data_IF_850341075366
#
_entry.id   IF_850341075366
#
_cell.length_a   1.000
_cell.length_b   1.000
_cell.length_c   1.000
_cell.angle_alpha   90.00
_cell.angle_beta   90.00
_cell.angle_gamma   90.00
#
_symmetry.space_group_name_H-M   'P 1'
#
loop_
_entity.id
_entity.type
_entity.pdbx_description
1 polymer ?
#
# COMPACT_ATOMS: atom_id res chain seq x y z
N UNK A 1 4.64 -2.57 18.28
CA UNK A 1 4.10 -3.67 17.82
C UNK A 1 4.96 -4.62 16.87
N UNK A 2 4.82 -5.79 16.98
CA UNK A 2 5.67 -6.91 16.37
C UNK A 2 6.36 -6.70 14.77
N UNK A 3 7.59 -6.98 14.46
CA UNK A 3 8.00 -6.47 12.98
C UNK A 3 7.27 -7.46 12.25
N UNK A 4 6.97 -7.21 10.70
CA UNK A 4 6.83 -8.53 9.98
C UNK A 4 7.81 -9.41 9.70
N UNK A 5 7.84 -10.44 10.15
CA UNK A 5 8.33 -11.84 10.25
C UNK A 5 8.32 -12.46 8.91
N UNK A 6 7.74 -12.44 7.82
CA UNK A 6 6.98 -13.51 6.80
C UNK A 6 5.56 -14.29 7.14
N UNK A 7 5.53 -14.67 8.88
CA UNK A 7 4.97 -15.23 8.82
C UNK A 7 3.61 -14.50 8.99
N UNK A 8 3.78 -13.50 9.52
CA UNK A 8 2.41 -12.33 9.58
C UNK A 8 1.97 -11.66 8.47
N UNK A 9 2.99 -11.19 7.55
CA UNK A 9 2.48 -11.10 6.28
C UNK A 9 1.72 -11.72 5.37
N UNK A 10 0.48 -10.82 4.72
CA UNK A 10 0.11 -9.97 4.88
C UNK A 10 -0.98 -9.69 6.17
N UNK A 11 -0.96 -8.33 6.28
CA UNK A 11 -2.43 -7.44 7.12
C UNK A 11 -1.89 -8.70 8.66
N UNK A 12 -0.88 -8.35 8.66
CA UNK A 12 -0.52 -8.99 10.26
C UNK A 12 -1.34 -10.54 10.28
N UNK A 13 -2.15 -11.81 9.49
CA UNK A 13 -3.04 -12.66 9.12
C UNK A 13 -4.11 -12.48 9.62
N UNK A 14 -4.61 -11.53 10.11
CA UNK A 14 -6.20 -11.17 10.54
C UNK A 14 -6.77 -11.49 9.49
N UNK A 15 -6.81 -11.63 8.31
CA UNK A 15 -7.42 -11.51 6.95
C UNK A 15 -7.45 -13.59 6.88
N UNK A 16 -7.19 -13.89 7.72
CA UNK A 16 -7.62 -15.52 7.26
C UNK A 16 -8.04 -16.07 8.85
N UNK A 17 -7.84 -15.03 9.66
CA UNK A 17 -8.45 -15.96 11.54
C UNK A 17 -10.04 -14.87 11.41
N UNK A 18 -10.05 -13.50 11.02
CA UNK A 18 -11.44 -12.85 11.11
C UNK A 18 -12.52 -12.97 9.97
N UNK A 19 -13.53 -12.95 10.83
CA UNK A 19 -15.23 -13.17 9.97
C UNK A 19 -15.13 -11.76 8.84
N UNK A 20 -15.50 -11.97 7.59
CA UNK A 20 -15.69 -11.02 7.08
C UNK A 20 -16.63 -10.09 7.63
N UNK A 21 -16.38 -8.52 8.08
CA UNK A 21 -17.29 -7.81 8.28
C UNK A 21 -16.72 -6.48 7.38
N UNK A 22 -17.54 -5.72 6.61
CA UNK A 22 -17.70 -4.90 5.80
C UNK A 22 -17.22 -3.70 6.59
N UNK A 23 -16.50 -2.64 6.43
CA UNK A 23 -16.41 -1.42 7.04
C UNK A 23 -16.49 -0.13 6.79
N UNK A 24 -16.47 -0.59 5.54
CA UNK A 24 -16.79 0.72 3.90
C UNK A 24 -17.36 0.20 3.19
N UNK A 25 -18.10 0.99 2.49
CA UNK A 25 -18.43 0.99 0.68
C UNK A 25 -18.08 1.83 -0.10
N UNK A 26 -17.22 1.80 -0.86
CA UNK A 26 -16.74 2.57 -2.39
C UNK A 26 -17.72 1.95 -3.26
N UNK A 27 -17.88 3.19 -4.27
CA UNK A 27 -17.90 2.68 -5.77
C UNK A 27 -17.20 3.20 -6.51
N UNK A 28 -16.95 2.11 -7.61
CA UNK A 28 -15.47 2.34 -8.27
C UNK A 28 -15.91 3.73 -9.39
N UNK A 29 -14.47 4.55 -9.34
CA UNK A 29 -14.50 5.66 -9.65
C UNK A 29 -14.68 6.56 -8.55
N UNK A 30 -14.63 6.28 -7.06
CA UNK A 30 -15.29 7.06 -6.29
C UNK A 30 -13.63 7.75 -5.76
N UNK A 31 -13.50 8.91 -5.59
CA UNK A 31 -12.58 9.72 -4.46
C UNK A 31 -13.04 9.68 -3.38
N UNK A 32 -12.05 9.64 -2.35
CA UNK A 32 -12.08 9.62 -0.98
C UNK A 32 -10.92 9.64 -0.42
N UNK A 33 -10.54 9.40 1.28
CA UNK A 33 -9.27 9.61 2.16
C UNK A 33 -9.48 8.86 3.20
N UNK A 34 -7.63 8.27 3.34
CA UNK A 34 -8.05 7.58 4.43
C UNK A 34 -7.05 7.77 5.53
N UNK A 35 -7.94 8.01 6.92
CA UNK A 35 -7.41 8.63 7.87
C UNK A 35 -6.62 7.51 8.63
N UNK A 36 -5.45 7.84 9.75
CA UNK A 36 -4.43 7.51 10.16
C UNK A 36 -4.49 8.00 11.68
N UNK A 37 -4.31 7.04 12.27
CA UNK A 37 -4.71 7.62 14.02
C UNK A 37 -3.18 8.26 14.18
N UNK A 38 -2.74 8.64 15.16
CA UNK A 38 -1.86 9.85 15.70
C UNK A 38 -0.94 8.80 16.12
N UNK A 39 0.45 8.95 15.76
CA UNK A 39 1.71 8.22 16.25
C UNK A 39 2.60 8.97 15.58
N UNK A 40 3.93 8.06 16.39
CA UNK A 40 5.09 8.30 15.58
C UNK A 40 5.31 7.90 13.86
N UNK A 41 5.42 9.07 13.10
CA UNK A 41 5.36 9.40 11.81
C UNK A 41 6.92 8.94 11.20
N UNK A 42 7.89 8.59 11.85
CA UNK A 42 9.45 8.14 11.71
C UNK A 42 9.41 9.13 10.25
N UNK A 43 9.43 9.99 10.83
CA UNK A 43 10.03 11.59 9.55
C UNK A 43 9.53 11.38 8.14
N UNK A 44 8.31 10.49 8.12
CA UNK A 44 8.10 9.99 6.81
C UNK A 44 8.51 8.74 6.21
N UNK A 45 8.62 8.93 4.51
CA UNK A 45 8.50 6.99 3.98
C UNK A 45 7.82 7.60 2.91
N UNK A 46 7.72 6.10 2.39
CA UNK A 46 6.88 6.28 0.93
C UNK A 46 5.72 5.17 1.46
N UNK A 47 4.44 5.53 0.75
CA UNK A 47 3.42 4.73 1.38
C UNK A 47 2.62 3.89 -0.39
N UNK A 48 2.06 2.83 0.10
CA UNK A 48 1.14 2.40 -1.10
C UNK A 48 -0.68 2.44 -0.53
N UNK A 49 -1.44 2.50 -1.51
CA UNK A 49 -2.63 2.03 -1.18
C UNK A 49 -3.07 0.69 -2.30
N UNK A 50 -3.92 -0.28 -1.86
CA UNK A 50 -3.99 -1.08 -2.53
C UNK A 50 -5.38 -1.95 -2.75
N UNK A 51 -5.75 -3.05 -3.55
CA UNK A 51 -6.90 -3.58 -2.97
C UNK A 51 -6.35 -4.98 -3.44
N UNK A 52 -6.92 -6.04 -3.00
CA UNK A 52 -6.84 -7.18 -3.01
C UNK A 52 -8.53 -7.64 -2.59
N UNK A 53 -8.38 -8.86 -4.08
CA UNK A 53 -10.10 -9.49 -4.26
C UNK A 53 -9.92 -11.17 -3.64
N UNK A 54 -8.43 -11.65 -3.83
CA UNK A 54 -8.15 -13.41 -3.63
C UNK A 54 -7.70 -13.25 -2.13
N UNK A 55 -8.21 -12.44 -0.86
CA UNK A 55 -7.97 -12.26 0.55
C UNK A 55 -6.75 -12.24 0.33
N UNK A 56 -5.94 -11.38 -0.09
CA UNK A 56 -4.84 -11.06 0.61
C UNK A 56 -3.49 -12.15 -0.19
N UNK A 57 -3.67 -12.34 -1.46
CA UNK A 57 -2.83 -13.32 -2.21
C UNK A 57 -2.02 -12.48 -3.21
N UNK A 58 -2.95 -11.24 -3.71
CA UNK A 58 -1.90 -10.27 -4.58
C UNK A 58 -2.99 -9.13 -3.98
N UNK A 59 -2.23 -7.60 -3.97
CA UNK A 59 -2.67 -6.35 -3.47
C UNK A 59 -2.37 -5.49 -4.83
N UNK A 60 -2.66 -4.79 -5.36
CA UNK A 60 -3.01 -4.25 -7.02
C UNK A 60 -2.86 -2.69 -6.19
N UNK A 61 -2.19 -2.04 -6.48
CA UNK A 61 -1.39 -0.93 -6.20
C UNK A 61 -2.91 0.09 -6.78
N UNK A 62 -2.90 1.30 -5.81
CA UNK A 62 -4.48 1.90 -6.92
C UNK A 62 -3.88 3.76 -6.51
N UNK A 63 -3.00 3.79 -5.32
CA UNK A 63 -1.98 4.90 -5.22
C UNK A 63 -0.76 5.04 -4.77
N UNK A 64 0.31 5.65 -4.80
CA UNK A 64 1.89 5.77 -4.59
C UNK A 64 1.97 6.90 -3.81
N UNK A 65 2.24 6.92 -2.48
CA UNK A 65 3.33 8.40 -2.33
C UNK A 65 4.35 8.03 -1.90
N UNK A 66 5.13 8.86 -2.56
CA UNK A 66 7.00 8.32 -2.49
C UNK A 66 7.20 9.74 -2.03
N UNK A 67 7.69 9.62 -0.78
CA UNK A 67 8.45 10.49 0.04
C UNK A 67 7.16 11.64 1.10
N UNK A 68 7.26 11.35 2.15
CA UNK A 68 6.58 12.37 3.32
C UNK A 68 5.41 11.69 3.46
N UNK A 69 5.09 10.57 3.17
CA UNK A 69 4.16 10.11 3.85
C UNK A 69 4.48 9.19 5.30
N UNK A 70 3.50 8.72 6.39
CA UNK A 70 3.15 10.11 6.75
C UNK A 70 2.38 10.86 7.20
N UNK A 71 3.05 11.59 6.81
CA UNK A 71 3.50 12.86 7.86
C UNK A 71 2.07 13.91 7.64
N UNK A 72 1.03 13.68 6.71
CA UNK A 72 -0.22 14.16 7.50
C UNK A 72 -0.81 13.01 7.65
N UNK A 73 -2.25 13.05 8.81
CA UNK A 73 -3.04 11.85 8.94
C UNK A 73 -3.73 12.06 8.09
N UNK A 74 -4.41 12.57 6.92
CA UNK A 74 -5.22 12.49 6.29
C UNK A 74 -4.55 12.23 4.54
N UNK A 75 -4.73 10.90 3.57
CA UNK A 75 -4.39 11.04 2.64
C UNK A 75 -5.49 10.38 1.41
N UNK A 76 -5.54 10.94 0.44
CA UNK A 76 -6.85 10.82 -0.81
C UNK A 76 -6.11 9.32 -1.20
N UNK A 77 -7.33 9.10 -1.97
CA UNK A 77 -6.69 8.39 -2.92
C UNK A 77 -8.60 8.07 -3.79
N UNK A 78 -8.38 7.33 -4.92
CA UNK A 78 -9.38 7.47 -5.98
C UNK A 78 -9.61 5.54 -6.27
N UNK A 79 -10.73 5.01 -6.25
CA UNK A 79 -11.09 3.43 -6.48
C UNK A 79 -11.04 3.54 -7.88
N UNK A 80 -10.31 2.78 -8.89
CA UNK A 80 -10.18 3.01 -9.79
C UNK A 80 -11.76 2.92 -10.28
N UNK A 81 -12.00 3.15 -11.67
CA UNK A 81 -13.22 3.11 -12.10
C UNK A 81 -13.65 1.73 -12.71
N UNK A 82 -12.63 0.76 -12.97
CA UNK A 82 -12.79 -0.07 -13.23
C UNK A 82 -12.71 -1.42 -12.61
N UNK A 83 -12.16 -1.15 -11.25
CA UNK A 83 -11.95 -1.70 -9.91
C UNK A 83 -13.25 -2.84 -9.68
N UNK A 84 -13.41 -4.18 -9.66
CA UNK A 84 -14.19 -5.21 -10.07
C UNK A 84 -15.35 -4.56 -8.47
N UNK A 85 -16.91 -4.97 -8.75
CA UNK A 85 -17.56 -5.10 -7.81
C UNK A 85 -17.21 -6.79 -6.85
N UNK A 86 -17.39 -6.01 -5.41
CA UNK A 86 -17.55 -7.11 -4.20
C UNK A 86 -16.48 -7.03 -3.49
N UNK A 87 -16.27 -8.12 -2.28
CA UNK A 87 -15.57 -8.05 -1.17
C UNK A 87 -13.90 -7.47 -1.36
N UNK A 88 -13.11 -6.66 -0.96
CA UNK A 88 -12.14 -6.76 -1.47
C UNK A 88 -11.54 -5.98 0.43
N UNK A 89 -9.89 -6.98 0.63
CA UNK A 89 -8.89 -6.38 1.47
C UNK A 89 -8.61 -4.79 1.17
N UNK A 90 -8.73 -3.35 1.55
CA UNK A 90 -8.46 -2.25 1.34
C UNK A 90 -6.60 -2.34 2.07
N UNK A 91 -5.84 -2.23 1.31
CA UNK A 91 -4.27 -2.30 2.56
C UNK A 91 -3.98 -0.96 2.40
N UNK A 92 -2.98 0.17 2.95
CA UNK A 92 -2.11 1.27 3.35
C UNK A 92 -0.71 0.13 4.01
N UNK A 93 0.02 0.02 2.89
CA UNK A 93 1.72 0.01 3.06
C UNK A 93 2.74 0.94 3.47
N UNK A 94 3.40 0.81 4.42
CA UNK A 94 4.12 1.97 4.43
C UNK A 94 5.41 1.31 4.64
N UNK A 95 6.93 1.93 4.26
CA UNK A 95 8.06 1.95 4.59
C UNK A 95 8.63 3.14 5.12
N UNK A 96 9.16 3.39 6.18
CA UNK A 96 9.70 4.47 6.89
C UNK A 96 11.06 4.85 6.74
N UNK A 97 11.46 6.24 6.82
CA UNK A 97 12.60 6.58 6.68
C UNK A 97 13.63 6.28 8.07
N UNK A 98 13.11 6.69 9.28
CA UNK A 98 13.77 6.57 10.07
C UNK A 98 13.29 5.04 11.25
N UNK A 99 14.25 4.67 12.32
CA UNK A 99 14.29 3.59 12.81
C UNK A 99 14.26 2.36 12.13
N UNK A 100 13.74 0.99 13.03
CA UNK A 100 13.71 -0.48 12.10
C UNK A 100 13.00 -0.20 11.28
N UNK A 101 13.49 -0.93 9.97
CA UNK A 101 13.50 -1.71 8.56
C UNK A 101 12.29 -2.53 8.87
N UNK A 102 10.83 -1.85 9.13
CA UNK A 102 9.89 -2.63 8.74
C UNK A 102 8.97 -2.50 7.35
N UNK A 103 8.13 -3.25 7.08
CA UNK A 103 7.29 -2.39 6.04
C UNK A 103 6.00 -2.62 7.33
N UNK A 104 5.38 -1.32 7.11
CA UNK A 104 4.34 -0.95 8.45
C UNK A 104 2.91 -1.65 6.85
N UNK A 105 2.42 -2.07 7.35
CA UNK A 105 0.55 -2.38 6.80
C UNK A 105 -0.57 -2.46 7.84
N UNK A 106 -1.59 -1.69 7.15
CA UNK A 106 -2.78 -2.17 7.79
C UNK A 106 -4.10 -2.53 7.04
N UNK A 107 -4.88 -3.27 7.37
CA UNK A 107 -5.84 -4.08 6.02
C UNK A 107 -7.29 -3.39 7.10
N UNK A 108 -8.12 -2.99 5.70
CA UNK A 108 -9.07 -3.02 6.28
C UNK A 108 -10.21 -3.88 5.38
N UNK A 109 -11.84 -4.75 6.12
CA UNK A 109 -12.46 -5.22 4.95
C UNK A 109 -13.23 -4.30 4.41
N UNK A 110 -13.70 -4.37 2.78
CA UNK A 110 -14.54 -3.42 2.36
C UNK A 110 -15.24 -3.43 1.08
N UNK A 111 -16.16 -3.05 0.52
CA UNK A 111 -16.61 -3.88 -0.21
C UNK A 111 -17.12 -2.40 -1.50
N UNK A 112 -16.84 -2.86 -2.72
CA UNK A 112 -16.33 -1.91 -3.99
C UNK A 112 -17.80 -2.42 -4.66
N UNK A 113 -18.58 -1.38 -5.64
CA UNK A 113 -19.40 -1.54 -6.29
C UNK A 113 -19.35 -0.55 -7.41
N UNK A 114 -20.12 -0.74 -8.76
CA UNK A 114 -20.63 -0.65 -9.54
C UNK A 114 -19.23 -0.43 -11.04
N UNK A 115 -18.54 -1.39 -10.67
CA UNK A 115 -17.46 -1.75 -11.67
C UNK A 115 -17.12 -3.16 -12.03
N UNK A 116 -16.47 -3.24 -12.79
CA UNK A 116 -16.72 -5.06 -13.54
C UNK A 116 -15.58 -5.13 -14.29
N UNK A 117 -14.40 -4.49 -14.41
CA UNK A 117 -13.27 -5.14 -15.13
C UNK A 117 -12.12 -5.40 -14.33
N UNK A 118 -12.32 -7.02 -14.17
CA UNK A 118 -11.14 -7.63 -13.31
C UNK A 118 -10.71 -7.64 -14.13
N UNK A 119 -10.01 -7.86 -15.01
CA UNK A 119 -9.23 -8.16 -16.14
C UNK A 119 -7.74 -7.07 -16.51
N UNK A 120 -8.48 -5.42 -16.51
CA UNK A 120 -7.76 -4.22 -16.23
C UNK A 120 -7.64 -4.33 -14.98
N UNK A 121 -8.25 -4.64 -14.20
CA UNK A 121 -7.52 -4.32 -12.47
C UNK A 121 -6.07 -5.22 -12.57
N UNK A 122 -6.39 -6.13 -13.03
CA UNK A 122 -5.24 -7.18 -12.67
C UNK A 122 -3.97 -7.05 -12.76
N UNK A 123 -4.55 -5.81 -14.32
CA UNK A 123 -2.99 -5.42 -14.49
C UNK A 123 -1.98 -3.91 -13.81
N UNK A 124 -2.94 -3.60 -13.05
CA UNK A 124 -2.16 -2.71 -12.33
C UNK A 124 -0.93 -3.18 -11.33
N UNK A 125 0.23 -2.47 -10.95
CA UNK A 125 1.25 -3.11 -10.16
C UNK A 125 0.63 -3.61 -9.21
N UNK A 126 1.63 -5.12 -8.72
CA UNK A 126 1.63 -5.56 -7.38
C UNK A 126 2.30 -4.50 -6.44
N UNK A 127 1.63 -4.14 -4.72
CA UNK A 127 2.83 -4.11 -3.76
C UNK A 127 3.87 -4.15 -3.95
N UNK A 128 4.89 -3.48 -3.52
CA UNK A 128 6.25 -3.85 -2.79
C UNK A 128 6.76 -3.77 -2.07
N UNK A 129 7.19 -4.94 -1.75
CA UNK A 129 7.78 -5.49 -0.70
C UNK A 129 9.18 -5.64 -0.31
N UNK A 130 9.15 -5.05 1.02
CA UNK A 130 10.93 -4.96 1.23
C UNK A 130 10.70 -5.29 3.44
N UNK A 131 11.56 -5.76 3.84
CA UNK A 131 11.56 -6.14 5.48
C UNK A 131 10.44 -7.07 5.85
N UNK A 132 10.13 -7.83 5.20
CA UNK A 132 9.17 -9.32 5.48
C UNK A 132 10.16 -10.62 5.78
N UNK A 133 11.44 -10.51 5.30
CA UNK A 133 12.31 -11.52 5.41
C UNK A 133 12.13 -12.21 3.75
N UNK A 134 12.08 -11.39 2.34
CA UNK A 134 11.79 -11.85 1.78
C UNK A 134 13.02 -10.96 0.99
N UNK A 135 14.27 -11.36 1.37
CA UNK A 135 15.75 -10.54 1.20
C UNK A 135 15.87 -9.72 0.53
N UNK A 136 14.74 -8.76 0.30
CA UNK A 136 15.16 -7.24 0.17
C UNK A 136 14.42 -6.29 1.23
N UNK A 137 15.70 -4.96 1.39
CA UNK A 137 15.95 -4.43 2.53
C UNK A 137 15.80 -3.07 1.69
N UNK A 138 14.96 -2.14 2.71
CA UNK A 138 14.84 -0.63 2.86
C UNK A 138 16.27 -0.30 3.66
N UNK A 139 16.54 1.41 3.40
CA UNK A 139 17.76 1.76 3.95
C UNK A 139 17.43 3.04 4.80
N UNK A 140 17.94 3.38 6.19
CA UNK A 140 17.37 3.91 7.20
C UNK A 140 17.72 5.49 6.67
N UNK A 141 17.29 6.62 6.51
CA UNK A 141 17.66 7.69 6.02
C UNK A 141 17.42 7.70 4.10
N UNK A 142 16.43 7.10 3.91
CA UNK A 142 16.58 6.98 2.20
C UNK A 142 15.10 6.78 1.94
N UNK A 143 14.74 7.59 1.50
CA UNK A 143 12.98 7.31 0.43
C UNK A 143 12.66 6.02 0.00
N UNK A 144 11.71 4.71 0.06
CA UNK A 144 11.73 4.04 -1.10
C UNK A 144 11.33 4.72 -2.43
N UNK A 145 12.06 4.56 -3.38
CA UNK A 145 10.98 4.75 -4.72
C UNK A 145 10.49 3.56 -5.57
N UNK A 146 9.01 3.68 -6.17
CA UNK A 146 8.71 2.52 -6.32
C UNK A 146 9.14 2.23 -7.75
N UNK A 147 9.51 1.40 -8.41
CA UNK A 147 9.32 1.26 -10.15
C UNK A 147 8.35 0.90 -10.15
N UNK A 148 7.23 0.56 -9.80
CA UNK A 148 6.09 0.25 -10.05
C UNK A 148 5.15 1.26 -9.47
N UNK A 149 5.14 2.66 -9.45
CA UNK A 149 4.13 3.08 -8.45
C UNK A 149 2.22 3.03 -8.86
N UNK A 150 2.28 2.57 -10.05
CA UNK A 150 0.54 2.47 -11.14
C UNK A 150 0.81 4.27 -10.95
N UNK A 151 -0.63 4.56 -11.90
CA UNK A 151 -0.59 5.59 -12.45
C UNK A 151 -1.19 6.86 -11.69
N UNK A 152 -1.58 6.47 -10.28
CA UNK A 152 -1.45 7.48 -9.35
C UNK A 152 -0.39 7.83 -8.16
N UNK A 153 0.25 9.14 -8.70
CA UNK A 153 1.42 9.11 -8.07
C UNK A 153 1.41 10.27 -7.30
N UNK A 154 2.04 10.36 -5.49
CA UNK A 154 1.61 11.78 -4.93
C UNK A 154 3.00 11.84 -4.63
N UNK A 155 4.00 13.14 -4.79
CA UNK A 155 5.29 13.63 -4.57
C UNK A 155 5.51 13.97 -3.27
N UNK A 156 5.88 13.79 -2.27
CA UNK A 156 6.79 14.83 -0.89
C UNK A 156 8.12 14.35 -0.35
N UNK A 157 8.21 15.02 0.90
CA UNK A 157 9.50 14.98 1.32
C UNK A 157 11.02 15.33 0.42
N UNK A 158 11.84 14.24 0.20
CA UNK A 158 12.95 14.13 -0.75
C UNK A 158 12.69 13.75 -2.07
N UNK A 159 11.60 13.30 -2.59
CA UNK A 159 11.01 12.12 -3.37
C UNK A 159 10.79 13.47 -5.00
N UNK A 160 11.27 13.35 -6.08
CA UNK A 160 10.97 13.83 -7.09
C UNK A 160 10.43 13.13 -8.15
N UNK A 161 9.26 13.49 -9.05
CA UNK A 161 9.40 12.81 -10.37
C UNK A 161 10.86 12.19 -10.97
N UNK A 162 11.11 10.94 -11.54
CA UNK A 162 11.80 10.89 -12.72
C UNK A 162 13.28 9.93 -11.35
N UNK A 163 12.87 10.78 -10.08
CA UNK A 163 13.94 9.62 -8.72
C UNK A 163 14.47 8.11 -9.16
N UNK A 164 14.97 7.29 -9.28
CA UNK A 164 15.53 6.39 -9.71
C UNK A 164 14.57 4.97 -8.69
N UNK A 165 14.33 3.92 -8.93
CA UNK A 165 14.17 3.08 -8.22
C UNK A 165 14.81 2.90 -6.71
N UNK A 166 14.97 2.41 -5.37
CA UNK A 166 15.31 2.35 -4.73
C UNK A 166 14.68 1.71 -3.68
N UNK A 167 15.09 0.73 -2.59
CA UNK A 167 15.96 0.02 -2.83
C UNK A 167 15.69 -0.97 -3.95
N UNK A 168 17.43 -1.17 -4.65
CA UNK A 168 17.57 -2.49 -5.49
C UNK A 168 17.26 -3.70 -5.22
N UNK A 169 16.42 -3.86 -4.99
CA UNK A 169 15.67 -5.27 -4.49
C UNK A 169 13.75 -5.52 -4.64
N UNK A 170 13.80 -6.77 -4.72
CA UNK A 170 12.38 -6.98 -4.67
C UNK A 170 11.84 -6.27 -6.14
N UNK A 171 10.93 -5.46 -6.23
CA UNK A 171 9.50 -4.74 -6.92
C UNK A 171 10.48 -3.92 -7.52
N UNK A 172 12.12 -3.83 -7.33
CA UNK A 172 12.29 -2.26 -7.86
C UNK A 172 13.85 -3.16 -8.49
N UNK A 173 13.93 -4.13 -8.36
CA UNK A 173 15.19 -5.01 -8.68
C UNK A 173 14.82 -5.27 -10.39
N UNK A 174 15.56 -3.88 -11.32
CA UNK A 174 15.62 -4.29 -12.76
C UNK A 174 16.35 -5.66 -13.34
#
# INVERSE_FOLDING_TARGET
MSPYTGSNFPCRGHHKTTSWRTVANYTAGQADYMKLAPGNNHHGGSCQISLSYDNGETFRVIESYMGGCPLKLEWDFEIPSFAPSGKALFAWSWFNIEGNREMYMNCAQVEIEGGSDSAQFDQLPEIFTANVGNGCRTVEGKETVFAHPGDSVGYAGKVSPGDAPFPKCGGNAE
#
